data_IF_423907709922
#
_entry.id   IF_423907709922
#
_cell.length_a   1.000
_cell.length_b   1.000
_cell.length_c   1.000
_cell.angle_alpha   90.00
_cell.angle_beta   90.00
_cell.angle_gamma   90.00
#
_symmetry.space_group_name_H-M   'P 1'
#
loop_
_entity.id
_entity.type
_entity.pdbx_description
1 polymer ?
#
# COMPACT_ATOMS: atom_id res chain seq x y z
N UNK A 1 21.50 47.64 -22.42
CA UNK A 1 19.97 48.62 -22.28
C UNK A 1 19.60 47.49 -20.89
N UNK A 2 19.25 47.90 -19.93
CA UNK A 2 19.17 47.12 -19.00
C UNK A 2 17.85 46.78 -19.00
N UNK A 3 17.53 45.72 -19.27
CA UNK A 3 15.91 45.35 -18.81
C UNK A 3 15.72 45.19 -17.20
N UNK A 4 14.72 46.78 -16.91
CA UNK A 4 14.10 46.66 -16.10
C UNK A 4 13.05 45.63 -15.52
N UNK A 5 13.65 44.96 -13.88
CA UNK A 5 13.17 43.80 -13.77
C UNK A 5 11.52 44.45 -13.60
N UNK A 6 10.40 44.13 -14.19
CA UNK A 6 8.70 44.40 -14.33
C UNK A 6 8.33 43.29 -13.10
N UNK A 7 8.19 44.00 -12.14
CA UNK A 7 7.42 42.90 -11.14
C UNK A 7 5.74 43.47 -11.52
N UNK A 8 4.92 42.37 -11.21
CA UNK A 8 3.58 42.68 -11.08
C UNK A 8 2.84 42.20 -10.09
N UNK A 9 2.36 43.57 -9.22
CA UNK A 9 1.91 43.55 -7.90
C UNK A 9 0.09 42.70 -7.71
N UNK A 10 -0.22 41.86 -6.94
CA UNK A 10 -1.38 41.19 -6.85
C UNK A 10 -1.45 40.86 -5.30
N UNK A 11 -2.46 41.29 -5.06
CA UNK A 11 -3.16 40.70 -3.79
C UNK A 11 -3.45 38.92 -3.53
N UNK A 12 -2.40 38.18 -2.50
CA UNK A 12 -2.97 36.93 -2.49
C UNK A 12 -3.06 36.69 -1.25
N UNK A 13 -4.62 35.42 -0.50
CA UNK A 13 -4.80 35.37 0.54
C UNK A 13 -4.41 34.19 0.74
N UNK A 14 -3.88 33.67 1.83
CA UNK A 14 -3.20 32.21 2.45
C UNK A 14 -3.78 31.99 3.79
N UNK A 15 -3.79 30.67 2.79
CA UNK A 15 -4.80 30.05 4.64
C UNK A 15 -3.68 30.05 5.42
N UNK A 16 -4.32 30.56 6.68
CA UNK A 16 -3.15 30.06 7.90
C UNK A 16 -2.07 29.45 8.26
N UNK A 17 -2.53 28.09 7.59
CA UNK A 17 -1.71 27.04 8.15
C UNK A 17 -0.18 27.12 6.71
N UNK A 18 -0.73 27.65 5.57
CA UNK A 18 0.30 27.74 4.46
C UNK A 18 1.13 28.74 4.93
N UNK A 19 0.44 29.96 5.56
CA UNK A 19 0.86 31.15 5.67
C UNK A 19 2.50 30.92 6.52
N UNK A 20 1.86 29.84 7.70
CA UNK A 20 2.80 29.52 8.59
C UNK A 20 3.22 28.77 7.97
N UNK A 21 3.59 27.92 6.81
CA UNK A 21 5.09 26.95 6.26
C UNK A 21 5.93 27.84 5.73
N UNK A 22 5.21 29.05 4.67
CA UNK A 22 5.88 29.84 4.38
C UNK A 22 6.88 30.46 5.43
N UNK A 23 6.34 30.91 6.10
CA UNK A 23 7.10 31.78 7.05
C UNK A 23 8.35 30.98 7.76
N UNK A 24 8.15 29.67 8.03
CA UNK A 24 8.95 28.69 8.61
C UNK A 24 10.14 28.09 7.11
N UNK A 25 9.59 28.28 5.78
CA UNK A 25 10.15 28.03 5.23
C UNK A 25 11.32 29.35 4.66
N UNK A 26 10.83 30.42 4.56
CA UNK A 26 11.69 31.82 4.75
C UNK A 26 12.65 31.56 5.60
N UNK A 27 12.90 30.91 6.49
CA UNK A 27 13.99 31.09 7.13
C UNK A 27 14.65 29.88 7.12
N UNK A 28 14.00 28.63 6.67
CA UNK A 28 14.74 27.54 6.11
C UNK A 28 15.94 27.77 5.03
N UNK A 29 15.29 28.63 4.14
CA UNK A 29 15.59 29.21 2.71
C UNK A 29 16.39 30.38 2.22
N UNK A 30 16.52 31.20 3.98
CA UNK A 30 17.07 32.53 3.90
C UNK A 30 16.37 33.13 3.08
N UNK A 31 15.36 33.31 2.31
CA UNK A 31 14.83 34.09 1.82
C UNK A 31 14.51 35.82 2.40
N UNK A 32 14.58 36.70 1.67
CA UNK A 32 14.65 38.29 2.46
C UNK A 32 12.69 38.46 2.66
N UNK A 33 11.84 38.16 1.62
CA UNK A 33 10.95 38.11 1.42
C UNK A 33 10.05 36.99 1.20
N UNK A 34 8.68 36.71 1.24
CA UNK A 34 7.64 35.69 1.29
C UNK A 34 7.28 35.81 -0.83
N UNK A 35 7.53 37.45 -1.26
CA UNK A 35 7.43 37.17 -2.34
C UNK A 35 8.51 37.00 -3.02
N UNK A 36 10.20 36.94 -2.50
CA UNK A 36 11.06 36.32 -3.05
C UNK A 36 11.22 34.60 -2.76
N UNK A 37 10.96 34.05 -1.80
CA UNK A 37 10.32 32.66 -1.82
C UNK A 37 9.40 32.27 -2.75
N UNK A 38 8.11 32.58 -2.89
CA UNK A 38 7.32 32.27 -3.83
C UNK A 38 7.95 32.16 -5.38
N UNK A 39 8.25 33.17 -5.57
CA UNK A 39 8.53 33.49 -7.06
C UNK A 39 9.98 32.14 -7.66
N UNK A 40 10.63 32.03 -5.85
CA UNK A 40 11.30 30.98 -6.40
C UNK A 40 11.04 29.84 -6.15
N UNK A 41 9.69 29.26 -5.68
CA UNK A 41 8.80 28.09 -5.42
C UNK A 41 8.41 27.32 -7.04
N UNK A 42 8.16 29.02 -7.55
CA UNK A 42 6.94 28.85 -8.87
C UNK A 42 8.38 28.79 -10.07
N UNK A 43 9.29 29.24 -10.36
CA UNK A 43 10.01 28.97 -10.98
C UNK A 43 11.11 27.23 -11.12
N UNK A 44 11.09 26.73 -9.92
CA UNK A 44 11.84 25.73 -9.80
C UNK A 44 10.31 24.19 -10.05
N UNK A 45 9.37 24.80 -10.07
CA UNK A 45 8.21 23.71 -9.73
C UNK A 45 7.31 23.72 -11.08
N UNK A 46 7.42 25.12 -11.63
CA UNK A 46 6.48 25.27 -12.80
C UNK A 46 7.77 25.01 -14.48
N UNK A 47 8.59 25.88 -14.42
CA UNK A 47 9.49 25.65 -15.12
C UNK A 47 10.30 24.60 -15.27
N UNK A 48 9.78 23.34 -15.19
CA UNK A 48 10.84 21.84 -15.26
C UNK A 48 10.66 21.37 -16.42
N UNK A 49 11.73 20.74 -17.08
CA UNK A 49 11.66 20.18 -18.19
C UNK A 49 10.85 19.03 -18.12
N UNK A 50 10.12 18.89 -19.50
CA UNK A 50 9.04 17.49 -19.31
C UNK A 50 9.89 16.05 -19.33
N UNK A 51 11.21 15.94 -19.15
CA UNK A 51 11.72 14.82 -18.90
C UNK A 51 11.95 14.65 -17.79
N UNK A 52 12.36 16.12 -16.66
CA UNK A 52 12.58 15.45 -15.21
C UNK A 52 10.89 15.47 -15.04
N UNK A 53 10.42 16.27 -15.01
CA UNK A 53 8.72 16.04 -14.67
C UNK A 53 8.92 14.85 -15.09
N UNK A 54 8.62 13.94 -16.08
CA UNK A 54 8.43 12.39 -15.56
C UNK A 54 9.13 11.87 -14.87
N UNK A 55 10.43 11.59 -14.52
CA UNK A 55 11.43 11.11 -13.74
C UNK A 55 11.05 11.57 -12.91
N UNK A 56 10.34 12.70 -12.18
CA UNK A 56 10.01 13.02 -11.01
C UNK A 56 8.82 12.62 -10.74
N UNK A 57 7.96 11.91 -12.04
CA UNK A 57 6.26 11.53 -11.51
C UNK A 57 7.01 10.17 -11.55
N UNK A 58 7.61 9.25 -12.06
CA UNK A 58 7.90 7.74 -11.68
C UNK A 58 8.55 7.47 -10.20
N UNK A 59 9.28 7.98 -9.62
CA UNK A 59 9.87 8.07 -8.53
C UNK A 59 8.65 8.43 -7.60
N UNK A 60 7.89 9.64 -7.67
CA UNK A 60 6.98 9.52 -7.13
C UNK A 60 5.61 8.43 -6.93
N UNK A 61 5.58 7.29 -8.21
CA UNK A 61 4.88 6.87 -8.23
C UNK A 61 5.09 5.75 -7.42
N UNK A 62 6.49 5.04 -7.72
CA UNK A 62 7.03 4.05 -7.29
C UNK A 62 7.34 4.32 -5.66
N UNK A 63 7.20 5.26 -4.76
CA UNK A 63 7.10 5.26 -3.33
C UNK A 63 5.85 5.11 -3.34
N UNK A 64 4.66 5.65 -4.04
CA UNK A 64 3.15 5.78 -3.64
C UNK A 64 2.95 4.24 -3.40
N UNK A 65 3.21 3.54 -4.56
CA UNK A 65 3.07 1.83 -4.71
C UNK A 65 3.60 1.75 -3.41
N UNK A 66 4.75 1.58 -2.95
CA UNK A 66 5.09 0.90 -2.33
C UNK A 66 4.22 1.28 -0.87
N UNK A 67 4.42 2.78 -0.33
CA UNK A 67 3.32 3.26 1.06
C UNK A 67 2.19 2.45 0.86
N UNK A 68 1.75 2.08 -0.55
CA UNK A 68 0.04 1.53 -0.57
C UNK A 68 0.30 0.28 0.06
N UNK A 69 1.16 -0.17 -0.62
CA UNK A 69 1.34 -2.37 -0.61
C UNK A 69 1.34 -2.31 0.70
N UNK A 70 2.55 -1.08 1.69
CA UNK A 70 2.56 -1.41 2.94
C UNK A 70 1.27 -1.03 4.21
N UNK A 71 0.80 0.25 3.75
CA UNK A 71 -0.49 0.23 4.07
C UNK A 71 -1.63 -1.15 4.46
N UNK A 72 -1.43 -1.90 4.21
CA UNK A 72 -2.50 -3.32 3.95
C UNK A 72 -2.04 -3.87 5.64
N UNK A 73 -0.60 -3.59 5.94
CA UNK A 73 -0.28 -4.80 7.04
C UNK A 73 0.15 -4.03 7.83
N UNK A 74 -0.34 -2.51 8.15
CA UNK A 74 -0.53 -1.98 9.44
C UNK A 74 -1.04 -1.52 10.39
N UNK A 75 -0.67 -1.14 12.21
CA UNK A 75 -1.39 -1.24 12.79
C UNK A 75 -2.46 0.25 12.65
N UNK A 76 -3.57 0.30 13.50
CA UNK A 76 -4.14 1.85 13.11
C UNK A 76 -3.68 3.16 13.10
N UNK A 77 -2.70 3.26 14.12
CA UNK A 77 -2.19 4.27 14.35
C UNK A 77 -0.72 4.91 13.15
N UNK A 78 -0.01 3.74 12.55
CA UNK A 78 1.05 3.73 12.09
C UNK A 78 0.41 4.32 10.54
N UNK A 79 -1.15 3.70 10.04
CA UNK A 79 -1.53 3.98 8.92
C UNK A 79 -1.68 5.55 8.74
N UNK A 80 -1.69 6.41 10.51
CA UNK A 80 -2.12 7.21 9.48
C UNK A 80 -1.11 8.27 8.96
N UNK A 81 -0.01 8.42 9.66
CA UNK A 81 1.47 8.88 9.51
C UNK A 81 1.69 8.63 7.61
N UNK A 82 1.69 7.18 7.34
CA UNK A 82 1.18 6.18 6.12
C UNK A 82 1.06 7.22 4.75
N UNK A 83 -0.90 7.43 5.50
CA UNK A 83 -1.56 7.54 4.33
C UNK A 83 -1.37 9.08 4.10
N UNK A 84 -0.72 10.16 5.27
CA UNK A 84 -0.48 11.82 4.98
C UNK A 84 0.84 11.23 4.12
N UNK A 85 1.03 10.63 4.35
CA UNK A 85 2.45 10.51 3.13
C UNK A 85 2.58 10.28 1.70
N UNK A 86 1.61 9.12 1.72
CA UNK A 86 1.39 8.33 0.20
C UNK A 86 0.21 9.50 -0.37
N UNK A 87 -0.58 10.57 0.67
CA UNK A 87 -1.48 11.35 -0.08
C UNK A 87 -0.05 12.54 -0.70
N UNK A 88 0.92 12.81 -0.43
CA UNK A 88 1.90 13.91 -0.44
C UNK A 88 2.52 13.52 -2.07
N UNK A 89 3.10 12.22 -1.54
CA UNK A 89 3.31 11.30 -3.06
C UNK A 89 2.55 11.55 -4.26
N UNK A 90 1.49 11.12 -4.54
CA UNK A 90 0.06 11.57 -4.87
C UNK A 90 -0.22 12.90 -5.87
N UNK A 91 -0.35 13.46 -4.96
CA UNK A 91 -0.20 14.86 -5.09
C UNK A 91 0.88 15.40 -5.98
N UNK A 92 1.92 15.38 -5.82
CA UNK A 92 3.52 15.25 -6.68
C UNK A 92 3.34 14.86 -7.46
N UNK A 93 3.31 13.60 -7.80
CA UNK A 93 2.91 12.90 -9.32
C UNK A 93 1.91 13.39 -9.79
N UNK A 94 0.73 13.36 -9.76
CA UNK A 94 -0.30 14.20 -10.04
C UNK A 94 -0.01 15.61 -11.09
N UNK A 95 1.10 16.64 -9.88
CA UNK A 95 1.39 17.90 -9.96
C UNK A 95 2.17 18.07 -11.31
N UNK A 96 3.15 16.37 -11.19
CA UNK A 96 4.21 16.49 -12.37
C UNK A 96 3.61 16.12 -13.82
N UNK A 97 2.88 15.49 -13.75
CA UNK A 97 2.25 14.97 -14.63
C UNK A 97 1.18 15.72 -15.70
N UNK A 98 1.15 17.75 -15.15
CA UNK A 98 0.24 18.51 -15.61
C UNK A 98 -0.79 17.92 -15.44
N UNK A 99 -1.39 17.44 -14.32
CA UNK A 99 -2.69 17.19 -14.23
C UNK A 99 -3.34 16.11 -15.69
N UNK A 100 -2.54 15.47 -16.16
CA UNK A 100 -2.67 14.44 -17.23
C UNK A 100 -3.36 13.32 -16.33
N UNK A 101 -4.69 12.79 -15.76
CA UNK A 101 -5.16 12.34 -15.28
C UNK A 101 -4.58 10.33 -15.78
N UNK A 102 -4.27 10.98 -17.32
CA UNK A 102 -4.73 9.87 -18.59
C UNK A 102 -3.86 9.15 -19.21
N UNK A 103 -2.31 9.46 -19.16
CA UNK A 103 -1.19 9.04 -19.35
C UNK A 103 -0.32 7.99 -18.50
N UNK A 104 -0.36 7.92 -17.60
CA UNK A 104 -0.45 7.13 -16.14
C UNK A 104 -1.30 6.33 -15.64
N UNK A 105 -1.71 5.41 -16.35
CA UNK A 105 -2.03 4.09 -15.83
C UNK A 105 -1.63 3.73 -14.96
N UNK A 106 -1.59 3.88 -13.88
CA UNK A 106 -1.19 2.59 -12.68
C UNK A 106 -1.67 1.58 -12.98
N UNK A 107 -1.12 0.67 -13.94
CA UNK A 107 -1.39 -0.67 -14.16
C UNK A 107 -0.90 -0.70 -12.48
N UNK A 108 -1.85 -0.66 -11.62
CA UNK A 108 -2.54 -1.66 -11.03
C UNK A 108 -2.39 -2.95 -11.86
N UNK A 109 -1.45 -4.02 -11.80
CA UNK A 109 -1.63 -5.38 -12.15
C UNK A 109 -2.53 -6.07 -11.17
N UNK A 110 -4.39 -5.01 -10.97
CA UNK A 110 -5.14 -5.90 -10.26
C UNK A 110 -5.54 -6.96 -11.45
N UNK A 111 -5.08 -7.33 -12.20
CA UNK A 111 -6.08 -8.32 -13.04
C UNK A 111 -6.60 -8.80 -11.94
N UNK A 112 -7.47 -9.29 -12.09
CA UNK A 112 -8.72 -9.94 -11.22
C UNK A 112 -8.51 -11.30 -12.04
N UNK A 113 -8.50 -12.28 -11.32
CA UNK A 113 -9.03 -13.99 -11.92
C UNK A 113 -9.99 -14.21 -11.42
N UNK A 114 -11.03 -14.96 -12.07
CA UNK A 114 -12.38 -15.55 -11.40
C UNK A 114 -12.41 -17.00 -11.22
N UNK A 115 -12.72 -17.83 -10.76
CA UNK A 115 -12.38 -19.32 -10.87
C UNK A 115 -13.99 -19.47 -9.93
N UNK A 116 -14.76 -20.77 -10.67
CA UNK A 116 -16.18 -21.31 -10.44
C UNK A 116 -15.47 -22.54 -9.12
N UNK A 117 -16.55 -22.47 -7.91
CA UNK A 117 -16.61 -22.89 -7.04
C UNK A 117 -18.20 -23.88 -7.60
N UNK A 118 -18.29 -24.51 -6.40
CA UNK A 118 -19.63 -25.75 -6.18
C UNK A 118 -20.97 -25.00 -6.32
N UNK A 119 -20.99 -23.35 -5.84
CA UNK A 119 -21.96 -22.98 -5.46
C UNK A 119 -21.49 -21.87 -6.09
N UNK A 120 -20.94 -21.25 -6.51
CA UNK A 120 -20.86 -20.18 -7.24
C UNK A 120 -19.13 -19.76 -8.26
N UNK A 121 -18.79 -18.57 -7.67
CA UNK A 121 -17.74 -18.14 -7.96
C UNK A 121 -16.70 -17.31 -7.33
N UNK A 122 -15.25 -17.61 -6.75
CA UNK A 122 -14.48 -16.32 -6.39
C UNK A 122 -13.74 -15.54 -7.13
N UNK A 123 -13.74 -14.11 -6.97
CA UNK A 123 -12.78 -12.83 -7.73
C UNK A 123 -11.63 -12.11 -6.88
N UNK A 124 -10.61 -12.71 -7.30
CA UNK A 124 -8.99 -12.24 -6.77
C UNK A 124 -7.88 -11.83 -7.35
N UNK A 125 -7.32 -11.45 -7.29
CA UNK A 125 -5.96 -10.70 -7.74
C UNK A 125 -4.97 -11.79 -8.12
N UNK A 126 -4.66 -11.53 -9.66
CA UNK A 126 -3.97 -13.27 -10.24
C UNK A 126 -2.90 -13.00 -9.27
N UNK A 127 -2.15 -12.28 -8.58
CA UNK A 127 -1.09 -12.15 -7.92
C UNK A 127 -1.16 -13.48 -7.13
N UNK A 128 -2.17 -13.53 -6.29
CA UNK A 128 -2.57 -14.77 -5.32
C UNK A 128 -1.88 -16.08 -5.83
N UNK A 129 -1.30 -16.79 -4.71
CA UNK A 129 -0.96 -17.73 -4.96
C UNK A 129 -2.25 -19.02 -4.65
N UNK A 130 -2.49 -20.25 -5.55
CA UNK A 130 -3.82 -20.44 -5.25
C UNK A 130 -3.22 -22.24 -5.05
N UNK A 131 -3.03 -23.09 -3.59
CA UNK A 131 -2.99 -24.16 -3.23
C UNK A 131 -3.57 -25.17 -3.72
N UNK A 132 -4.70 -24.94 -4.30
CA UNK A 132 -5.27 -26.65 -4.60
C UNK A 132 -6.89 -25.89 -5.79
N UNK A 133 -5.89 -25.55 -6.90
CA UNK A 133 -7.19 -24.92 -7.73
C UNK A 133 -7.86 -26.14 -8.23
N UNK A 134 -7.45 -27.23 -8.30
CA UNK A 134 -8.03 -28.39 -8.93
C UNK A 134 -9.45 -28.71 -8.17
N UNK A 135 -9.44 -28.43 -6.68
CA UNK A 135 -10.23 -28.65 -5.92
C UNK A 135 -11.49 -28.24 -5.79
N UNK A 136 -11.03 -26.56 -6.51
CA UNK A 136 -12.34 -25.42 -6.18
C UNK A 136 -13.88 -25.82 -6.63
N UNK A 137 -14.05 -26.79 -8.10
CA UNK A 137 -15.43 -26.90 -7.95
C UNK A 137 -15.86 -27.80 -7.35
N UNK A 138 -15.40 -28.47 -6.58
CA UNK A 138 -15.87 -29.29 -5.63
C UNK A 138 -16.06 -28.62 -3.89
N UNK A 139 -15.81 -27.43 -3.67
CA UNK A 139 -15.68 -26.80 -2.75
C UNK A 139 -16.79 -25.71 -2.36
N UNK A 140 -17.10 -24.94 -1.17
CA UNK A 140 -18.37 -24.28 -0.65
C UNK A 140 -17.49 -23.03 -0.52
N UNK A 141 -16.24 -23.19 0.59
CA UNK A 141 -15.54 -22.24 1.46
C UNK A 141 -14.24 -21.81 0.70
N UNK A 142 -13.85 -20.38 0.59
CA UNK A 142 -12.94 -20.10 -0.31
C UNK A 142 -11.59 -19.42 1.10
N UNK A 143 -10.62 -19.65 1.54
CA UNK A 143 -9.99 -19.18 2.66
C UNK A 143 -8.73 -18.44 1.88
N UNK A 144 -8.11 -17.68 2.48
CA UNK A 144 -7.04 -17.15 2.27
C UNK A 144 -6.02 -17.15 3.36
N UNK A 145 -4.67 -17.47 3.39
CA UNK A 145 -3.76 -17.21 4.29
C UNK A 145 -2.56 -16.09 4.17
N UNK A 146 -2.52 -15.20 5.51
CA UNK A 146 -2.08 -14.18 4.82
C UNK A 146 -1.14 -14.22 6.44
N UNK A 147 0.30 -13.84 5.68
CA UNK A 147 1.35 -13.30 6.63
C UNK A 147 1.27 -12.02 7.22
N UNK A 148 1.10 -11.65 8.44
CA UNK A 148 1.71 -10.88 9.01
C UNK A 148 3.16 -10.27 9.03
N UNK A 149 3.08 -9.17 8.51
CA UNK A 149 4.45 -9.01 8.90
C UNK A 149 5.10 -9.38 7.11
N UNK A 150 4.19 -10.05 6.03
CA UNK A 150 4.33 -11.30 4.70
C UNK A 150 5.82 -10.36 4.27
N UNK A 151 6.03 -8.51 4.25
CA UNK A 151 6.75 -7.83 3.45
C UNK A 151 8.23 -8.18 3.61
N UNK A 152 8.67 -8.84 4.64
CA UNK A 152 10.05 -9.15 5.61
C UNK A 152 10.10 -10.31 4.79
N UNK A 153 9.48 -11.47 4.36
CA UNK A 153 9.76 -12.58 4.00
C UNK A 153 9.33 -12.52 2.12
N UNK A 154 9.33 -11.54 1.33
CA UNK A 154 8.14 -11.43 0.28
C UNK A 154 7.27 -12.46 -0.09
N UNK A 155 6.13 -12.58 1.22
CA UNK A 155 5.45 -13.73 1.41
C UNK A 155 3.90 -13.17 0.17
N UNK A 156 3.81 -13.62 -0.70
CA UNK A 156 2.09 -13.77 -1.40
C UNK A 156 1.57 -13.85 0.03
N UNK A 157 0.43 -13.68 -0.78
CA UNK A 157 -0.87 -14.29 -0.13
C UNK A 157 -1.39 -15.72 -0.81
N UNK A 158 -1.94 -16.54 -0.34
CA UNK A 158 -2.27 -17.90 -0.29
C UNK A 158 -3.88 -17.67 -0.28
N UNK A 159 -4.19 -18.70 -1.35
CA UNK A 159 -5.78 -18.94 -1.75
C UNK A 159 -5.73 -20.41 -1.61
N UNK A 160 -6.82 -20.23 -0.88
CA UNK A 160 -7.27 -22.24 -0.78
C UNK A 160 -9.05 -22.48 -0.92
N UNK A 161 -9.34 -23.69 -1.67
CA UNK A 161 -11.15 -23.86 -1.31
C UNK A 161 -11.01 -25.38 -0.97
N UNK A 162 -12.45 -25.11 0.24
CA UNK A 162 -12.35 -25.91 0.98
C UNK A 162 -13.67 -26.39 0.97
N UNK A 163 -14.27 -27.61 1.62
CA UNK A 163 -15.42 -28.37 1.63
C UNK A 163 -15.84 -27.86 3.13
N UNK A 164 -15.25 -27.52 3.81
CA UNK A 164 -16.04 -27.21 5.47
C UNK A 164 -15.22 -25.72 5.42
N UNK A 165 -16.44 -25.09 6.48
CA UNK A 165 -15.95 -23.53 6.73
C UNK A 165 -15.06 -23.45 7.73
N UNK A 166 -14.64 -22.06 7.18
CA UNK A 166 -13.11 -21.83 7.61
C UNK A 166 -12.58 -21.97 8.99
N UNK A 167 -13.72 -21.68 9.70
CA UNK A 167 -13.33 -21.26 11.43
C UNK A 167 -13.97 -22.96 12.19
N UNK A 168 -14.04 -24.23 10.92
CA UNK A 168 -13.83 -25.39 11.11
C UNK A 168 -13.02 -25.69 10.81
N UNK A 169 -11.95 -25.46 10.48
CA UNK A 169 -10.42 -26.18 10.15
C UNK A 169 -9.91 -26.33 11.60
N UNK A 170 -9.55 -27.58 11.35
CA UNK A 170 -8.49 -28.17 12.29
C UNK A 170 -6.97 -27.88 11.90
N UNK A 171 -6.53 -28.52 13.40
CA UNK A 171 -4.93 -28.25 13.21
C UNK A 171 -4.34 -29.30 12.48
N UNK A 172 -4.87 -30.33 12.26
CA UNK A 172 -4.62 -31.08 11.18
C UNK A 172 -4.64 -30.59 9.58
N UNK A 173 -5.65 -29.50 9.58
CA UNK A 173 -6.51 -29.26 8.18
C UNK A 173 -5.22 -27.99 8.04
N UNK A 174 -5.03 -27.62 9.05
CA UNK A 174 -4.08 -26.38 9.15
C UNK A 174 -2.28 -26.97 8.22
N UNK A 175 -1.99 -27.98 9.12
CA UNK A 175 -0.44 -28.47 8.85
C UNK A 175 -0.45 -28.72 7.39
N UNK A 176 -1.37 -29.49 6.35
CA UNK A 176 -1.82 -29.86 5.28
C UNK A 176 -1.50 -28.45 4.75
N UNK A 177 -2.35 -27.55 4.66
CA UNK A 177 -2.25 -26.32 4.24
C UNK A 177 -0.75 -25.41 4.19
N UNK A 178 -0.08 -25.29 5.14
CA UNK A 178 0.72 -25.04 5.14
C UNK A 178 1.59 -26.25 4.60
N UNK A 179 2.10 -27.06 4.74
CA UNK A 179 2.39 -28.23 3.47
C UNK A 179 2.55 -27.47 2.06
N UNK A 180 1.13 -27.08 1.66
CA UNK A 180 1.07 -26.97 0.25
C UNK A 180 1.69 -25.40 0.33
N UNK A 181 1.50 -24.61 1.24
CA UNK A 181 2.32 -23.13 0.93
C UNK A 181 3.79 -23.09 0.97
N UNK A 182 4.70 -24.20 1.81
CA UNK A 182 6.38 -24.64 2.01
C UNK A 182 6.08 -25.14 0.08
N UNK A 183 5.06 -26.19 -0.90
CA UNK A 183 5.69 -26.73 -2.28
C UNK A 183 5.47 -25.71 -2.51
N UNK A 184 4.51 -24.50 -2.93
CA UNK A 184 3.94 -23.06 -3.43
C UNK A 184 5.22 -22.22 -3.94
N UNK A 185 5.91 -21.75 -2.35
CA UNK A 185 6.21 -20.64 -1.93
C UNK A 185 7.30 -21.87 -0.94
N UNK A 186 8.50 -21.83 -0.61
CA UNK A 186 9.69 -22.38 -0.16
C UNK A 186 10.09 -21.60 1.05
N UNK A 187 10.09 -20.40 0.99
CA UNK A 187 10.22 -19.48 1.66
C UNK A 187 9.38 -19.41 3.05
N UNK A 188 8.28 -20.03 2.55
CA UNK A 188 7.21 -20.16 3.60
C UNK A 188 7.69 -21.07 5.01
N UNK A 189 8.76 -21.98 4.52
CA UNK A 189 9.38 -22.43 5.77
C UNK A 189 9.92 -21.85 6.51
N UNK A 190 10.71 -20.41 6.46
CA UNK A 190 11.37 -19.42 7.27
C UNK A 190 10.51 -18.91 7.75
N UNK A 191 9.18 -18.50 7.54
CA UNK A 191 7.94 -17.75 8.31
C UNK A 191 7.43 -18.98 9.51
N UNK A 192 7.45 -20.40 9.33
CA UNK A 192 7.18 -21.15 9.95
C UNK A 192 7.89 -21.22 11.30
N UNK A 193 9.06 -21.73 10.78
CA UNK A 193 10.35 -21.66 11.58
C UNK A 193 10.13 -20.19 12.57
N UNK A 194 9.82 -18.76 12.45
CA UNK A 194 9.79 -17.95 12.79
C UNK A 194 8.17 -17.40 13.75
N UNK A 195 7.96 -18.15 13.07
CA UNK A 195 5.89 -18.19 13.89
C UNK A 195 5.98 -18.64 16.08
N UNK A 196 5.70 -17.71 16.17
CA UNK A 196 5.30 -17.71 17.72
C UNK A 196 3.67 -17.49 18.00
N UNK A 197 2.69 -18.53 18.33
CA UNK A 197 1.61 -18.80 18.82
C UNK A 197 1.21 -17.11 19.63
N UNK A 198 0.18 -17.15 19.56
CA UNK A 198 -0.50 -16.10 20.44
C UNK A 198 -0.79 -16.69 21.48
N UNK A 199 -0.56 -16.04 22.44
CA UNK A 199 -0.89 -16.22 24.18
C UNK A 199 -1.44 -14.99 24.60
N UNK A 200 -2.61 -15.31 25.19
CA UNK A 200 -4.06 -14.57 26.21
C UNK A 200 -3.60 -14.64 27.36
N UNK A 201 -3.63 -13.75 28.40
CA UNK A 201 -3.76 -13.83 29.28
C UNK A 201 -5.38 -13.96 29.60
N UNK A 202 -5.16 -13.99 31.31
CA UNK A 202 -6.63 -14.21 31.45
C UNK A 202 -7.90 -12.99 31.36
N UNK A 203 -7.43 -12.20 30.98
CA UNK A 203 -7.98 -11.09 30.68
C UNK A 203 -8.37 -10.61 29.61
N UNK A 204 -7.69 -11.77 28.70
CA UNK A 204 -7.81 -11.76 27.27
C UNK A 204 -6.98 -10.84 26.41
N UNK A 205 -5.84 -10.54 26.77
CA UNK A 205 -5.07 -9.59 26.08
C UNK A 205 -3.62 -10.07 25.82
N UNK A 206 -2.91 -10.04 24.74
CA UNK A 206 -1.92 -10.05 24.49
C UNK A 206 -0.81 -10.32 25.31
N UNK A 207 -0.22 -11.74 25.81
CA UNK A 207 1.40 -11.82 26.45
C UNK A 207 2.20 -11.57 25.34
N UNK A 208 2.66 -10.55 25.38
CA UNK A 208 3.60 -9.91 24.19
C UNK A 208 3.92 -9.93 22.63
N UNK A 209 4.06 -8.47 22.65
CA UNK A 209 4.77 -7.76 21.11
C UNK A 209 5.80 -8.51 21.38
N UNK A 210 6.05 -9.41 19.68
CA UNK A 210 6.81 -9.32 18.90
C UNK A 210 7.12 -10.64 17.65
N UNK A 211 7.01 -10.19 16.92
CA UNK A 211 6.82 -10.89 15.28
C UNK A 211 6.27 -11.90 14.89
N UNK A 212 5.50 -11.59 13.68
CA UNK A 212 4.87 -12.88 12.79
C UNK A 212 3.59 -12.79 13.52
N UNK A 213 2.12 -12.77 12.89
CA UNK A 213 1.12 -13.41 13.41
C UNK A 213 0.24 -13.77 11.65
N UNK A 214 -0.02 -15.18 11.92
CA UNK A 214 -0.98 -15.35 11.03
C UNK A 214 -2.34 -15.27 11.14
N UNK A 215 -2.93 -13.71 10.32
CA UNK A 215 -4.11 -13.31 10.46
C UNK A 215 -5.09 -14.10 9.76
N UNK A 216 -6.25 -15.23 9.70
CA UNK A 216 -6.70 -15.73 8.60
C UNK A 216 -8.47 -14.70 8.69
N UNK A 217 -8.32 -14.14 7.99
CA UNK A 217 -9.66 -13.41 8.09
C UNK A 217 -10.77 -14.26 7.07
N UNK A 218 -11.81 -14.27 7.87
CA UNK A 218 -12.99 -14.35 7.10
C UNK A 218 -13.66 -13.20 6.11
N UNK A 219 -14.62 -13.65 5.18
CA UNK A 219 -15.44 -12.62 4.73
C UNK A 219 -15.11 -12.36 3.24
N UNK A 220 -14.62 -12.54 2.05
CA UNK A 220 -14.67 -12.24 0.73
C UNK A 220 -16.13 -12.24 0.17
N UNK A 221 -16.69 -11.38 0.25
CA UNK A 221 -18.42 -11.15 0.05
C UNK A 221 -18.33 -11.92 -1.09
N UNK A 222 -19.86 -13.30 -0.71
CA UNK A 222 -19.96 -13.93 -2.07
C UNK A 222 -21.12 -13.26 -2.70
N UNK A 223 -21.05 -13.35 -3.65
CA UNK A 223 -21.89 -12.51 -5.09
C UNK A 223 -22.61 -13.96 -5.66
#
# INVERSE_FOLDING_TARGET
>A
MFKKNIKEKRSIDFELENFKLLENAKETFKANSNNELINYLIRIFLNLKPSVKRNLATICKNEYEKLDKETYCSAAFERNEKEITKKQYKNLMEFFLDGEKENFIIEENNSMKKIEIQNGYVIFPEDWVILNEDDAKNCEYVGVIEVKNGTKYNSPHFLFFSTKPINELTNNDTKKLDEKCIKMFSDYQKILNDYIPLKYDEKGEMLKERNIYLDRFQDTLLY
#
